data_IF_959503351500
#
_entry.id   IF_959503351500
#
_cell.length_a   1.000
_cell.length_b   1.000
_cell.length_c   1.000
_cell.angle_alpha   90.00
_cell.angle_beta   90.00
_cell.angle_gamma   90.00
#
_symmetry.space_group_name_H-M   'P 1'
#
loop_
_entity.id
_entity.type
_entity.pdbx_description
1 polymer ?
#
# COMPACT_ATOMS: atom_id res chain seq x y z
N UNK A 1 -43.34 -4.60 -15.88
CA UNK A 1 -42.58 -3.49 -15.76
C UNK A 1 -41.52 -3.34 -14.45
N UNK A 2 -40.75 -3.24 -15.52
CA UNK A 2 -39.28 -2.44 -14.54
C UNK A 2 -40.14 -1.10 -13.47
N UNK A 3 -40.22 -0.79 -11.88
CA UNK A 3 -41.01 -0.12 -11.17
C UNK A 3 -39.38 1.09 -11.80
N UNK A 4 -39.94 2.07 -12.09
CA UNK A 4 -39.37 3.24 -12.25
C UNK A 4 -37.81 3.95 -11.40
N UNK A 5 -38.33 3.50 -10.18
CA UNK A 5 -37.32 3.33 -8.88
C UNK A 5 -36.02 2.51 -8.98
N UNK A 6 -36.12 1.15 -9.51
CA UNK A 6 -35.15 0.06 -9.60
C UNK A 6 -34.17 1.09 -11.13
N UNK A 7 -34.71 1.33 -12.09
CA UNK A 7 -34.11 2.15 -13.38
C UNK A 7 -33.25 3.39 -12.47
N UNK A 8 -33.72 4.14 -11.99
CA UNK A 8 -33.30 5.52 -11.09
C UNK A 8 -31.89 4.77 -10.20
N UNK A 9 -32.54 3.83 -9.49
CA UNK A 9 -31.09 3.54 -8.50
C UNK A 9 -30.00 2.59 -8.91
N UNK A 10 -30.29 2.08 -10.49
CA UNK A 10 -29.05 1.38 -10.96
C UNK A 10 -28.59 2.82 -11.93
N UNK A 11 -28.86 3.49 -12.16
CA UNK A 11 -28.55 5.03 -13.15
C UNK A 11 -27.33 5.31 -12.42
N UNK A 12 -28.42 5.86 -10.73
CA UNK A 12 -27.37 6.15 -9.80
C UNK A 12 -25.99 5.51 -9.79
N UNK A 13 -26.35 4.16 -9.11
CA UNK A 13 -24.87 3.17 -9.37
C UNK A 13 -23.95 3.46 -10.35
N UNK A 14 -24.54 3.15 -11.11
CA UNK A 14 -23.41 3.10 -12.79
C UNK A 14 -23.00 4.35 -12.96
N UNK A 15 -23.45 5.84 -12.31
CA UNK A 15 -22.74 6.82 -12.24
C UNK A 15 -21.82 7.25 -11.37
N UNK A 16 -22.31 6.91 -10.23
CA UNK A 16 -21.21 6.52 -9.18
C UNK A 16 -20.08 5.82 -9.20
N UNK A 17 -19.55 4.61 -9.95
CA UNK A 17 -19.27 3.68 -10.39
C UNK A 17 -18.06 4.52 -11.39
N UNK A 18 -18.59 5.09 -12.51
CA UNK A 18 -18.00 5.98 -13.09
C UNK A 18 -17.50 7.16 -13.49
N UNK A 19 -18.03 7.66 -11.97
CA UNK A 19 -17.05 9.04 -11.77
C UNK A 19 -16.14 8.19 -10.38
N UNK A 20 -16.35 7.16 -10.08
CA UNK A 20 -15.62 7.14 -8.95
C UNK A 20 -13.97 6.26 -10.04
N UNK A 21 -13.98 5.43 -11.00
CA UNK A 21 -13.14 5.06 -11.92
C UNK A 21 -12.84 6.52 -12.49
N UNK A 22 -13.39 7.56 -13.01
CA UNK A 22 -12.97 8.84 -13.74
C UNK A 22 -11.84 9.21 -12.26
N UNK A 23 -12.46 9.48 -11.02
CA UNK A 23 -11.51 10.32 -10.09
C UNK A 23 -10.32 9.01 -9.68
N UNK A 24 -10.12 8.28 -9.82
CA UNK A 24 -9.25 6.78 -9.64
C UNK A 24 -8.12 7.19 -10.59
N UNK A 25 -8.97 7.31 -11.44
CA UNK A 25 -7.52 7.57 -12.88
C UNK A 25 -6.98 8.56 -12.87
N UNK A 26 -7.89 9.72 -12.86
CA UNK A 26 -7.29 10.79 -12.94
C UNK A 26 -6.08 11.36 -12.26
N UNK A 27 -4.79 11.73 -13.03
CA UNK A 27 -3.74 11.97 -12.62
C UNK A 27 -3.56 13.57 -11.72
N UNK A 28 -3.08 12.99 -10.66
CA UNK A 28 -2.68 14.33 -9.93
C UNK A 28 -2.06 15.56 -10.36
N UNK A 29 -2.08 16.56 -10.52
CA UNK A 29 -0.90 17.66 -11.29
C UNK A 29 0.42 18.06 -10.15
N UNK A 30 1.26 17.80 -10.75
CA UNK A 30 2.69 17.50 -10.16
C UNK A 30 3.35 18.28 -9.62
N UNK A 31 2.21 19.20 -8.62
CA UNK A 31 2.76 20.01 -7.90
C UNK A 31 3.83 19.95 -6.89
N UNK A 32 3.34 18.32 -6.28
CA UNK A 32 4.13 17.91 -4.73
C UNK A 32 4.06 16.72 -5.03
N UNK A 33 5.17 16.08 -5.13
CA UNK A 33 5.65 14.58 -4.85
C UNK A 33 6.04 13.74 -3.73
N UNK A 34 4.94 13.44 -3.05
CA UNK A 34 5.34 13.10 -2.07
C UNK A 34 4.95 11.58 -1.69
N UNK A 35 5.95 10.98 -1.19
CA UNK A 35 5.69 9.37 -1.16
C UNK A 35 5.76 8.77 0.24
N UNK A 36 4.82 8.01 0.65
CA UNK A 36 4.83 7.03 1.49
C UNK A 36 5.73 5.77 1.59
N UNK A 37 6.14 5.58 2.16
CA UNK A 37 6.63 4.53 2.35
C UNK A 37 7.22 3.54 3.54
N UNK A 38 6.36 2.19 3.11
CA UNK A 38 6.48 1.20 4.55
C UNK A 38 7.72 0.34 4.52
N UNK A 39 8.08 0.50 5.73
CA UNK A 39 9.41 -0.23 5.97
C UNK A 39 8.85 -1.41 6.65
N UNK A 40 8.37 -2.90 6.20
CA UNK A 40 8.36 -4.03 6.66
C UNK A 40 9.05 -4.46 7.93
N UNK A 41 8.92 -4.55 8.91
CA UNK A 41 10.06 -5.42 9.86
C UNK A 41 11.21 -7.09 9.43
N UNK A 42 11.92 -6.81 9.60
CA UNK A 42 12.97 -7.81 9.13
C UNK A 42 13.85 -7.95 7.65
N UNK A 43 13.70 -8.28 6.93
CA UNK A 43 14.09 -8.54 5.82
C UNK A 43 13.51 -7.77 4.58
N UNK A 44 12.17 -7.20 4.75
CA UNK A 44 11.58 -5.99 4.03
C UNK A 44 11.86 -4.90 4.27
N UNK A 45 12.72 -4.35 5.28
CA UNK A 45 13.57 -3.16 5.24
C UNK A 45 14.44 -3.16 4.48
N UNK A 46 15.29 -4.05 4.61
CA UNK A 46 16.28 -4.12 3.81
C UNK A 46 16.13 -3.86 2.57
N UNK A 47 15.13 -5.30 1.70
CA UNK A 47 14.39 -4.84 0.62
C UNK A 47 14.66 -3.44 0.57
N UNK A 48 13.10 -2.34 1.02
CA UNK A 48 13.03 -1.43 0.31
C UNK A 48 14.13 -0.07 0.67
N UNK A 49 14.88 -0.45 1.49
CA UNK A 49 16.28 0.67 1.72
C UNK A 49 17.02 0.49 0.76
N UNK A 50 17.05 -0.74 0.14
CA UNK A 50 17.81 -1.21 -1.58
C UNK A 50 17.37 -0.54 -2.50
N UNK A 51 16.13 -0.67 -2.52
CA UNK A 51 15.36 -0.03 -3.09
C UNK A 51 14.84 1.39 -3.82
N UNK A 52 15.05 1.49 -2.53
CA UNK A 52 15.03 3.11 -2.23
C UNK A 52 16.02 3.94 -2.31
N UNK A 53 17.15 3.39 -2.23
CA UNK A 53 18.97 4.20 -2.14
C UNK A 53 18.62 4.88 -3.58
N UNK A 54 18.18 4.24 -4.55
CA UNK A 54 18.30 3.89 -5.85
C UNK A 54 17.40 5.24 -7.18
N UNK A 55 16.40 5.78 -6.15
CA UNK A 55 15.23 6.24 -6.15
C UNK A 55 15.38 7.90 -5.95
N UNK A 56 16.16 8.80 -6.50
CA UNK A 56 16.01 10.29 -6.40
C UNK A 56 14.76 10.90 -6.43
N UNK A 57 13.48 10.49 -6.59
CA UNK A 57 12.72 11.67 -7.46
C UNK A 57 11.45 12.19 -6.69
N UNK A 58 11.65 11.63 -5.62
CA UNK A 58 10.56 12.18 -3.99
C UNK A 58 10.96 13.31 -3.37
N UNK A 59 10.56 14.98 -3.66
CA UNK A 59 11.06 15.96 -2.63
C UNK A 59 10.64 16.12 -1.01
N UNK A 60 9.40 15.17 -0.75
CA UNK A 60 9.07 14.22 0.39
C UNK A 60 8.88 12.99 0.27
N UNK A 61 9.13 12.97 1.34
CA UNK A 61 9.25 11.22 1.76
C UNK A 61 8.68 10.49 3.20
N UNK A 62 7.61 10.17 3.81
CA UNK A 62 7.33 10.48 4.75
C UNK A 62 7.50 8.58 4.84
N UNK A 63 7.81 7.87 6.19
CA UNK A 63 8.27 6.29 6.70
C UNK A 63 7.27 6.01 7.36
N UNK A 64 6.98 5.01 7.24
CA UNK A 64 6.18 4.33 8.44
C UNK A 64 7.08 2.95 8.67
N UNK A 65 6.79 2.97 10.02
CA UNK A 65 7.25 2.09 10.55
C UNK A 65 6.01 1.02 11.31
N UNK A 66 6.32 -0.16 11.94
CA UNK A 66 5.00 -0.62 12.46
C UNK A 66 5.75 -0.18 14.44
N UNK A 67 5.04 -0.04 15.37
CA UNK A 67 5.22 0.40 17.03
C UNK A 67 6.30 -1.00 16.86
N UNK A 68 7.21 -1.03 18.04
CA UNK A 68 8.01 -1.79 18.33
C UNK A 68 9.65 -2.37 17.14
N UNK A 69 9.63 -2.24 16.27
CA UNK A 69 10.21 -2.10 14.86
C UNK A 69 11.22 -1.50 14.89
N UNK A 70 12.68 -1.47 16.20
CA UNK A 70 13.20 -0.90 16.59
C UNK A 70 14.81 -0.69 14.99
N UNK A 71 14.48 -2.53 15.04
CA UNK A 71 15.62 -2.10 13.70
C UNK A 71 14.99 -1.91 12.64
N UNK A 72 14.17 -1.69 12.53
CA UNK A 72 13.86 -0.96 10.79
C UNK A 72 14.04 0.35 10.92
N UNK A 73 14.40 1.11 11.91
CA UNK A 73 14.28 2.96 12.50
C UNK A 73 15.80 2.66 12.43
N UNK A 74 16.62 2.37 13.17
CA UNK A 74 18.03 2.16 13.45
C UNK A 74 18.80 1.78 11.77
N UNK A 75 18.24 0.83 11.19
CA UNK A 75 18.30 0.99 10.01
C UNK A 75 18.38 1.88 8.93
N UNK A 76 16.70 2.50 8.90
CA UNK A 76 16.60 4.34 8.50
C UNK A 76 17.60 4.82 8.71
N UNK A 77 18.09 4.95 9.83
CA UNK A 77 18.60 6.21 10.32
C UNK A 77 20.36 5.82 9.87
N UNK A 78 20.84 4.50 9.47
CA UNK A 78 21.91 4.76 8.91
C UNK A 78 22.21 5.70 7.63
N UNK A 79 20.68 5.46 6.97
CA UNK A 79 21.04 5.92 5.65
C UNK A 79 20.48 7.00 4.96
N UNK A 80 19.29 7.86 6.09
CA UNK A 80 18.04 8.28 5.56
C UNK A 80 17.76 9.28 7.31
N UNK A 81 17.28 10.23 6.89
CA UNK A 81 16.81 11.39 7.66
C UNK A 81 16.08 11.07 8.45
N UNK A 82 15.49 10.69 9.58
CA UNK A 82 14.62 10.10 10.15
C UNK A 82 13.10 11.42 10.48
N UNK A 83 13.42 12.56 10.21
CA UNK A 83 12.43 13.74 10.92
C UNK A 83 11.37 12.94 9.72
N UNK A 84 10.98 12.73 9.35
CA UNK A 84 9.50 12.02 8.87
C UNK A 84 9.15 10.64 9.22
N UNK A 85 9.30 9.97 9.80
CA UNK A 85 8.83 8.83 10.44
C UNK A 85 7.41 8.60 11.44
N UNK A 86 6.75 7.95 10.91
CA UNK A 86 5.70 7.68 11.37
C UNK A 86 5.13 6.20 11.86
N UNK A 87 4.87 5.99 13.28
CA UNK A 87 4.56 4.09 13.47
C UNK A 87 3.02 3.97 13.77
N UNK A 88 2.67 3.19 13.02
CA UNK A 88 1.40 2.05 12.85
C UNK A 88 1.15 0.82 13.87
N UNK A 89 0.29 0.91 14.98
CA UNK A 89 0.20 -0.65 15.48
C UNK A 89 0.28 -1.65 14.00
N UNK A 90 0.99 -3.03 14.89
CA UNK A 90 1.17 -4.16 13.73
C UNK A 90 -0.31 -4.69 13.59
N UNK A 91 -0.60 -4.83 12.25
CA UNK A 91 -1.87 -5.38 12.11
C UNK A 91 -1.66 -7.08 12.45
N UNK A 92 -0.89 -7.95 12.82
CA UNK A 92 -0.88 -9.26 13.68
C UNK A 92 0.52 -9.46 13.83
N UNK A 93 0.99 -9.65 15.20
CA UNK A 93 2.49 -10.16 15.86
C UNK A 93 2.28 -11.40 15.38
N UNK A 94 3.70 -11.56 15.20
CA UNK A 94 4.34 -13.01 15.54
C UNK A 94 4.21 -14.17 16.32
N UNK A 95 3.20 -15.28 16.00
CA UNK A 95 2.88 -16.33 16.21
C UNK A 95 1.25 -15.90 17.11
N UNK A 96 0.76 -14.92 16.64
CA UNK A 96 -0.50 -14.36 17.02
C UNK A 96 -1.47 -15.25 15.68
N UNK A 97 -2.26 -15.90 16.91
CA UNK A 97 -3.31 -16.50 16.14
C UNK A 97 -4.56 -15.84 14.88
N UNK A 98 -5.09 -16.53 14.14
CA UNK A 98 -5.80 -15.95 12.66
C UNK A 98 -6.76 -14.81 13.62
N UNK A 99 -7.40 -15.61 14.48
CA UNK A 99 -8.95 -14.91 15.36
C UNK A 99 -8.69 -13.97 16.45
N UNK A 100 -7.46 -13.57 16.58
CA UNK A 100 -6.99 -12.85 17.40
C UNK A 100 -6.14 -11.50 16.38
N UNK A 101 -6.17 -11.74 15.77
CA UNK A 101 -5.26 -10.85 14.16
C UNK A 101 -6.56 -9.91 14.28
N UNK A 102 -7.63 -10.23 13.33
CA UNK A 102 -8.76 -9.40 13.24
C UNK A 102 -8.64 -8.20 14.04
N UNK A 103 -8.60 -8.07 15.55
CA UNK A 103 -8.80 -6.76 16.37
C UNK A 103 -7.37 -5.99 15.89
N UNK A 104 -6.47 -6.61 16.12
CA UNK A 104 -5.31 -6.11 15.94
C UNK A 104 -5.10 -5.73 14.42
N UNK A 105 -5.85 -6.29 13.64
CA UNK A 105 -6.00 -5.42 11.92
C UNK A 105 -7.01 -4.67 11.93
N UNK A 106 -8.13 -4.24 12.80
CA UNK A 106 -9.04 -3.48 12.84
C UNK A 106 -8.31 -2.50 13.22
N UNK A 107 -7.58 -2.34 14.44
CA UNK A 107 -6.46 -1.44 15.33
C UNK A 107 -5.90 -0.53 14.07
N UNK A 108 -4.85 -1.37 13.41
CA UNK A 108 -3.77 -0.90 12.62
C UNK A 108 -4.77 -0.26 11.44
N UNK A 109 -5.95 -0.83 10.88
CA UNK A 109 -6.82 0.28 9.83
C UNK A 109 -6.91 1.19 10.50
N UNK A 110 -7.89 1.46 11.52
CA UNK A 110 -8.03 2.65 12.16
C UNK A 110 -6.56 3.75 12.25
N UNK A 111 -5.82 3.48 12.62
CA UNK A 111 -4.50 4.19 13.41
C UNK A 111 -4.13 4.77 11.32
N UNK A 112 -3.74 3.35 10.21
CA UNK A 112 -3.48 4.14 9.01
C UNK A 112 -4.89 4.79 7.94
N UNK A 113 -6.26 4.97 8.47
CA UNK A 113 -6.93 5.94 8.33
C UNK A 113 -6.33 7.44 8.33
N UNK A 114 -6.30 7.36 9.73
CA UNK A 114 -5.66 8.51 10.13
C UNK A 114 -4.15 8.90 9.38
N UNK A 115 -3.39 8.67 9.07
CA UNK A 115 -2.07 8.33 9.15
C UNK A 115 -2.22 8.86 7.47
N UNK A 116 -2.85 8.15 6.19
CA UNK A 116 -3.10 8.45 4.91
C UNK A 116 -3.94 9.76 5.09
N UNK A 117 -4.90 9.63 5.90
CA UNK A 117 -5.73 11.25 5.63
C UNK A 117 -4.67 12.50 5.78
N UNK A 118 -3.87 12.73 7.09
CA UNK A 118 -3.21 13.69 7.54
C UNK A 118 -2.20 13.65 6.35
N UNK A 119 -1.11 12.81 6.06
CA UNK A 119 -0.10 13.00 5.07
C UNK A 119 -0.14 12.81 3.94
N UNK A 120 -1.53 12.50 3.58
CA UNK A 120 -2.12 12.71 1.95
C UNK A 120 -1.40 12.37 0.92
N UNK A 121 -0.43 11.17 1.24
CA UNK A 121 0.33 11.16 -0.09
C UNK A 121 -0.05 10.90 -1.31
N UNK A 122 0.74 11.08 -2.29
CA UNK A 122 0.52 11.50 -4.09
C UNK A 122 0.77 9.48 -4.21
N UNK A 123 1.90 8.83 -3.54
CA UNK A 123 1.96 7.47 -3.79
C UNK A 123 2.28 7.18 -2.80
N UNK A 124 1.94 5.68 -2.69
CA UNK A 124 1.73 5.13 -0.83
C UNK A 124 2.59 3.79 -1.90
N UNK A 125 4.21 3.57 -1.42
CA UNK A 125 4.88 2.07 -1.61
C UNK A 125 5.14 1.19 -0.49
N UNK A 126 5.05 0.19 -0.69
CA UNK A 126 4.69 -0.90 0.64
C UNK A 126 5.29 -2.21 -0.04
N UNK A 127 6.34 -2.93 0.76
CA UNK A 127 6.55 -4.24 0.48
C UNK A 127 6.11 -5.15 1.81
N UNK A 128 5.86 -6.15 1.66
CA UNK A 128 5.97 -7.12 3.00
C UNK A 128 4.85 -7.24 3.91
N UNK A 129 4.55 -6.91 5.07
CA UNK A 129 3.64 -8.06 5.82
C UNK A 129 2.50 -7.04 6.22
N UNK A 130 1.64 -8.18 7.14
CA UNK A 130 -0.08 -7.85 6.98
C UNK A 130 -0.33 -6.23 7.22
N UNK A 131 0.57 -5.84 7.82
CA UNK A 131 0.48 -3.99 7.93
C UNK A 131 0.49 -3.10 6.39
N UNK A 132 1.65 -3.67 5.53
CA UNK A 132 0.97 -3.38 4.34
C UNK A 132 -0.23 -3.39 3.59
N UNK A 133 -0.76 -4.44 4.05
CA UNK A 133 -2.46 -4.84 3.49
C UNK A 133 -3.27 -3.84 4.43
N UNK A 134 -3.21 -3.41 5.78
CA UNK A 134 -3.91 -2.12 6.31
C UNK A 134 -3.69 -0.65 5.69
N UNK A 135 -2.16 -0.63 5.56
CA UNK A 135 -2.46 0.87 4.84
C UNK A 135 -2.82 0.99 3.30
N UNK A 136 -2.52 -0.55 2.39
CA UNK A 136 -3.11 0.12 0.93
C UNK A 136 -4.51 0.37 1.35
N UNK A 137 -5.31 -0.43 2.19
CA UNK A 137 -6.89 -0.80 2.42
C UNK A 137 -7.51 0.66 3.18
N UNK A 138 -6.80 1.13 4.05
CA UNK A 138 -7.16 2.75 4.40
C UNK A 138 -6.76 3.76 3.21
N UNK A 139 -6.00 3.75 2.34
CA UNK A 139 -5.84 4.44 1.31
C UNK A 139 -6.99 3.98 0.34
N UNK A 140 -7.11 3.13 -0.21
CA UNK A 140 -8.39 2.39 -1.02
C UNK A 140 -9.50 3.25 -0.72
N UNK A 141 -10.24 2.87 0.67
CA UNK A 141 -11.09 3.40 1.39
C UNK A 141 -11.36 4.82 0.77
N UNK A 142 -10.30 6.00 2.12
CA UNK A 142 -10.16 6.99 1.55
C UNK A 142 -10.55 7.73 0.27
N UNK A 143 -9.74 6.84 -0.64
CA UNK A 143 -9.87 7.26 -1.93
C UNK A 143 -11.40 7.20 -2.87
N UNK A 144 -11.72 6.15 -2.39
CA UNK A 144 -13.63 4.97 -2.30
C UNK A 144 -14.44 6.83 -1.88
N UNK A 145 -14.29 7.43 -0.76
CA UNK A 145 -14.99 8.78 -0.48
C UNK A 145 -14.53 9.49 -1.30
N UNK A 146 -13.28 9.94 -2.16
CA UNK A 146 -12.87 10.76 -2.73
C UNK A 146 -12.03 11.97 -1.88
N UNK A 147 -11.58 11.12 -0.59
CA UNK A 147 -10.93 12.25 0.36
C UNK A 147 -9.41 12.38 0.34
N UNK A 148 -8.80 11.29 -0.39
CA UNK A 148 -7.48 11.27 -0.74
C UNK A 148 -7.67 10.28 -2.30
N UNK A 149 -5.93 11.17 -2.86
CA UNK A 149 -6.10 10.18 -4.76
C UNK A 149 -4.83 9.43 -4.50
N UNK A 150 -4.68 9.04 -3.16
CA UNK A 150 -2.61 7.95 -3.23
C UNK A 150 -3.20 6.78 -4.05
N UNK A 151 -2.25 7.08 -5.03
CA UNK A 151 -1.96 5.72 -6.06
C UNK A 151 -0.94 4.91 -5.31
N UNK A 152 -1.26 3.31 -5.21
CA UNK A 152 -0.96 2.15 -4.69
C UNK A 152 0.25 1.37 -5.51
N UNK A 153 1.44 1.49 -4.91
CA UNK A 153 2.78 0.58 -5.56
C UNK A 153 3.01 -0.46 -4.47
N UNK A 154 2.49 -1.86 -4.63
CA UNK A 154 3.25 -3.04 -4.31
C UNK A 154 3.83 -3.66 -4.66
N UNK A 155 5.28 -3.76 -3.90
CA UNK A 155 6.35 -4.53 -4.28
C UNK A 155 6.40 -5.72 -4.10
N UNK A 156 5.96 -7.04 -4.47
CA UNK A 156 6.00 -8.22 -4.09
C UNK A 156 7.38 -8.49 -3.38
N UNK A 157 7.60 -9.43 -2.30
CA UNK A 157 9.10 -9.66 -1.89
C UNK A 157 9.61 -10.91 -2.64
N UNK A 158 11.07 -9.86 -2.77
CA UNK A 158 12.64 -11.01 -3.86
C UNK A 158 11.93 -12.69 -3.32
N UNK A 159 12.17 -12.86 -1.79
CA UNK A 159 12.20 -14.12 -1.60
C UNK A 159 10.62 -15.28 -2.38
N UNK A 160 9.63 -14.49 -2.56
CA UNK A 160 8.65 -15.27 -3.94
C UNK A 160 8.88 -14.95 -5.27
N UNK A 161 9.71 -16.55 -5.28
CA UNK A 161 9.67 -16.79 -6.34
C UNK A 161 8.84 -17.21 -7.78
N UNK A 162 7.78 -18.19 -6.91
CA UNK A 162 6.81 -19.28 -7.71
C UNK A 162 5.25 -18.71 -7.62
N UNK A 163 5.01 -17.83 -6.48
CA UNK A 163 3.52 -17.73 -5.66
C UNK A 163 3.82 -16.22 -4.86
N UNK A 164 2.77 -15.68 -4.98
CA UNK A 164 2.15 -14.59 -4.94
C UNK A 164 2.17 -14.75 -2.97
N UNK A 165 3.09 -13.73 -2.01
CA UNK A 165 2.54 -14.09 -0.65
C UNK A 165 0.98 -13.61 -0.43
N UNK A 166 0.58 -14.24 1.21
CA UNK A 166 -0.72 -13.83 1.27
C UNK A 166 -0.95 -12.06 1.02
N UNK A 167 -0.14 -11.38 1.23
CA UNK A 167 -0.30 -10.39 1.60
C UNK A 167 -0.34 -9.53 0.13
N UNK A 168 0.47 -10.36 -1.12
CA UNK A 168 0.56 -10.16 -1.84
C UNK A 168 -0.99 -10.25 -3.03
N UNK A 169 -1.30 -11.66 -2.64
CA UNK A 169 -2.57 -11.90 -3.14
C UNK A 169 -4.11 -11.13 -3.15
N UNK A 170 -3.80 -10.64 -1.27
CA UNK A 170 -4.77 -9.36 -1.13
C UNK A 170 -4.89 -8.05 -1.37
N UNK A 171 -3.59 -8.09 -1.92
CA UNK A 171 -3.34 -6.63 -2.56
C UNK A 171 -3.29 -6.89 -3.99
N UNK A 172 -3.54 -7.70 -4.48
CA UNK A 172 -3.44 -8.09 -6.56
C UNK A 172 -4.40 -7.54 -6.93
N UNK A 173 -5.88 -7.42 -6.56
CA UNK A 173 -6.67 -6.70 -6.93
C UNK A 173 -7.01 -5.19 -6.76
N UNK A 174 -6.23 -4.80 -5.51
CA UNK A 174 -6.19 -3.52 -4.93
C UNK A 174 -5.06 -2.31 -5.25
N UNK A 175 -4.28 -3.24 -5.73
CA UNK A 175 -2.74 -2.00 -6.27
C UNK A 175 -3.20 -1.83 -7.30
N UNK A 176 -2.44 -0.27 -7.88
CA UNK A 176 -2.52 0.57 -8.83
C UNK A 176 -1.56 -0.22 -9.82
N UNK A 177 -0.35 0.16 -9.05
CA UNK A 177 0.97 -1.00 -9.82
C UNK A 177 1.17 -2.32 -8.62
N UNK A 178 1.59 -3.44 -9.35
CA UNK A 178 1.80 -4.59 -8.60
C UNK A 178 3.12 -4.83 -9.25
N UNK A 179 4.32 -4.55 -8.36
CA UNK A 179 5.30 -5.35 -8.92
C UNK A 179 5.84 -6.81 -8.78
N UNK A 180 6.95 -7.20 -9.11
CA UNK A 180 7.32 -8.96 -9.23
C UNK A 180 8.37 -8.29 -9.89
N UNK A 181 9.22 -9.54 -8.77
CA UNK A 181 11.05 -9.58 -8.92
C UNK A 181 11.25 -10.72 -9.94
N UNK A 182 10.40 -11.47 -10.48
CA UNK A 182 10.23 -13.18 -11.28
C UNK A 182 9.33 -13.08 -12.09
N UNK A 183 10.08 -13.12 -13.35
CA UNK A 183 9.31 -13.71 -14.56
C UNK A 183 8.00 -15.06 -13.88
N UNK A 184 8.44 -15.76 -13.70
CA UNK A 184 7.21 -16.82 -13.44
C UNK A 184 5.94 -16.30 -12.55
N UNK A 185 6.23 -15.01 -11.99
CA UNK A 185 4.98 -14.81 -11.19
C UNK A 185 4.51 -13.66 -12.05
N UNK A 186 5.20 -13.16 -12.95
CA UNK A 186 4.31 -12.56 -14.00
C UNK A 186 3.81 -13.06 -14.85
N UNK A 187 4.00 -13.92 -15.69
CA UNK A 187 3.59 -15.41 -16.47
C UNK A 187 2.23 -15.87 -15.11
N UNK A 188 2.24 -15.96 -14.60
CA UNK A 188 1.03 -16.30 -14.09
C UNK A 188 0.05 -15.63 -13.65
N UNK A 189 0.89 -14.61 -12.64
CA UNK A 189 -0.08 -12.71 -12.82
C UNK A 189 -0.07 -12.21 -13.20
N UNK A 190 -1.04 -11.93 -14.58
CA UNK A 190 -0.85 -11.08 -15.61
C UNK A 190 -0.72 -9.70 -15.14
N UNK A 191 -1.65 -9.36 -14.67
CA UNK A 191 -1.69 -7.77 -14.01
C UNK A 191 -0.73 -7.18 -13.15
N UNK A 192 0.41 -7.80 -12.87
CA UNK A 192 1.54 -7.59 -12.82
C UNK A 192 2.56 -6.69 -13.32
N UNK A 193 3.65 -6.29 -12.91
CA UNK A 193 4.40 -5.32 -13.71
C UNK A 193 5.72 -6.22 -13.75
N UNK A 194 6.65 -6.74 -14.37
CA UNK A 194 8.08 -7.40 -13.67
C UNK A 194 9.30 -6.41 -14.42
N UNK A 195 9.90 -6.53 -13.16
CA UNK A 195 10.65 -5.39 -13.06
C UNK A 195 12.46 -5.59 -12.82
N UNK A 196 12.40 -7.52 -13.08
CA UNK A 196 13.86 -7.58 -12.76
C UNK A 196 14.04 -7.62 -10.89
N UNK A 197 15.28 -8.01 -10.97
CA UNK A 197 15.59 -8.18 -9.49
C UNK A 197 16.08 -6.57 -8.90
N UNK A 198 15.42 -6.16 -7.89
CA UNK A 198 15.95 -4.76 -7.54
C UNK A 198 16.31 -4.51 -6.28
N UNK A 199 17.35 -5.58 -5.82
CA UNK A 199 18.03 -5.54 -4.79
C UNK A 199 19.20 -6.21 -5.03
#
# INVERSE_FOLDING_TARGET
>A
MWSFQKIFFISLFAAAVRIWFMYRDSPRPHHHKRAMILLGSGGHTGEMLRIFHHIRNFPHITWVITIGDSLSLEKLAEHHHTDDVIEIPRARYVGQPYSSAINSSLVCLAACLSVIYNDNPDVLITNGPGSSVMLCYAALLLRFFGLVRTRIIYIESFARVNELSLTGRLLYPAADDFLVQWPQLHERYPNTRYTGHLI
#
